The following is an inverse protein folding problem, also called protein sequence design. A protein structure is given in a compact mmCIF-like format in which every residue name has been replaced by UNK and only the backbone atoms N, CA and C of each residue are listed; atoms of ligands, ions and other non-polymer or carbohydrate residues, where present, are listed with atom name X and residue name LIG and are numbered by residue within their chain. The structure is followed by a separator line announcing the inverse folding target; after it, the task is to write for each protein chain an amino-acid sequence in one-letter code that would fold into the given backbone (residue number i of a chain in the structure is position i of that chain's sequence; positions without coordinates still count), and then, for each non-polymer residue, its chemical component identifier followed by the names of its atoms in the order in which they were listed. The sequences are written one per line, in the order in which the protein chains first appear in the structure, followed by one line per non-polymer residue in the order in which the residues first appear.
data_IF_080230337207
#
_entry.id   IF_080230337207
#
_cell.length_a   1.000
_cell.length_b   1.000
_cell.length_c   1.000
_cell.angle_alpha   90.00
_cell.angle_beta   90.00
_cell.angle_gamma   90.00
#
_symmetry.space_group_name_H-M   'P 1'
#
loop_
_entity.id
_entity.type
_entity.pdbx_description
1 polymer ?
#
# COMPACT_ATOMS: atom_id res chain seq x y z
N UNK A 1 17.00 6.01 0.81
CA UNK A 1 17.75 5.09 0.28
C UNK A 1 17.02 3.41 -0.12
N UNK A 2 17.06 3.13 -1.22
CA UNK A 2 16.17 1.63 -1.86
C UNK A 2 16.54 0.79 -1.27
N UNK A 3 16.20 0.30 0.28
CA UNK A 3 15.94 -1.00 0.95
C UNK A 3 15.29 -1.39 1.24
N UNK A 4 13.75 -1.36 -0.04
CA UNK A 4 13.17 -2.41 0.20
C UNK A 4 12.87 -2.88 -1.44
N UNK A 5 13.76 -2.50 -2.12
CA UNK A 5 13.84 -3.19 -3.47
C UNK A 5 14.67 -4.37 -4.00
N UNK A 6 15.27 -5.05 -3.02
CA UNK A 6 15.96 -6.20 -2.52
C UNK A 6 15.50 -7.26 -2.27
N UNK A 7 14.74 -7.15 -0.96
CA UNK A 7 14.18 -8.14 -0.45
C UNK A 7 12.87 -8.51 -1.25
N UNK A 8 12.21 -7.54 -1.96
CA UNK A 8 11.05 -7.36 -3.11
C UNK A 8 11.22 -8.41 -3.76
N UNK A 9 12.23 -7.93 -4.68
CA UNK A 9 12.70 -9.04 -5.78
C UNK A 9 13.10 -10.21 -6.06
N UNK A 10 14.08 -10.50 -3.97
CA UNK A 10 14.06 -12.24 -4.24
C UNK A 10 12.68 -12.56 -3.18
N UNK A 11 11.59 -12.23 -2.82
CA UNK A 11 10.39 -12.74 -2.39
C UNK A 11 9.85 -12.96 -4.03
N UNK A 12 9.91 -12.16 -4.74
CA UNK A 12 9.02 -12.48 -5.89
C UNK A 12 9.71 -13.93 -6.86
N UNK A 13 10.89 -13.49 -6.57
CA UNK A 13 11.72 -14.99 -7.37
C UNK A 13 11.29 -15.96 -6.28
N UNK A 14 11.22 -16.03 -5.18
CA UNK A 14 10.73 -17.19 -3.96
C UNK A 14 8.99 -18.10 -4.04
N UNK A 15 8.45 -16.91 -3.96
CA UNK A 15 7.06 -16.85 -4.15
C UNK A 15 6.36 -16.38 -5.59
N UNK A 16 5.60 -17.04 -5.95
CA UNK A 16 5.47 -16.77 -7.78
C UNK A 16 4.74 -18.50 -7.77
N UNK A 17 3.61 -17.98 -8.77
CA UNK A 17 2.57 -19.02 -8.99
C UNK A 17 3.11 -19.94 -10.17
N UNK A 18 4.31 -19.49 -11.27
CA UNK A 18 4.48 -20.48 -11.96
C UNK A 18 6.63 -20.03 -12.40
N UNK A 19 6.81 -20.44 -12.42
CA UNK A 19 8.38 -19.97 -12.90
C UNK A 19 8.77 -19.44 -14.23
N UNK A 20 7.59 -19.09 -14.93
CA UNK A 20 7.80 -18.51 -15.87
C UNK A 20 8.85 -16.78 -15.37
N UNK A 21 9.18 -16.41 -16.77
CA UNK A 21 9.60 -14.90 -17.14
C UNK A 21 8.46 -14.13 -16.67
N UNK A 22 7.31 -13.93 -17.31
CA UNK A 22 5.83 -13.68 -17.25
C UNK A 22 5.20 -13.74 -16.00
N UNK A 23 5.31 -14.39 -15.37
CA UNK A 23 4.78 -14.72 -13.86
C UNK A 23 5.67 -13.92 -12.64
N UNK A 24 6.94 -14.22 -13.23
CA UNK A 24 7.90 -13.54 -12.36
C UNK A 24 7.77 -11.85 -12.31
N UNK A 25 7.49 -11.34 -13.63
CA UNK A 25 7.68 -9.87 -13.69
C UNK A 25 6.78 -9.92 -12.99
N UNK A 26 5.70 -10.22 -13.42
CA UNK A 26 3.84 -10.35 -13.01
C UNK A 26 4.02 -9.97 -11.52
N UNK A 27 4.45 -11.28 -10.82
CA UNK A 27 4.31 -11.28 -9.25
C UNK A 27 5.44 -10.20 -8.63
N UNK A 28 6.53 -9.63 -9.21
CA UNK A 28 7.64 -8.85 -9.02
C UNK A 28 6.52 -7.27 -9.34
N UNK A 29 5.90 -6.86 -9.98
CA UNK A 29 5.20 -5.71 -10.16
C UNK A 29 4.07 -5.24 -8.85
N UNK A 30 3.69 -6.39 -8.62
CA UNK A 30 2.68 -6.65 -7.32
C UNK A 30 3.39 -6.17 -6.25
N UNK A 31 4.39 -6.89 -5.75
CA UNK A 31 5.21 -6.99 -4.78
C UNK A 31 6.03 -5.25 -4.87
N UNK A 32 6.55 -5.19 -5.91
CA UNK A 32 6.89 -3.41 -6.01
C UNK A 32 6.10 -2.58 -6.09
N UNK A 33 4.98 -2.71 -6.18
CA UNK A 33 4.04 -1.55 -5.57
C UNK A 33 3.59 -1.61 -4.71
N UNK A 34 3.35 -2.39 -3.68
CA UNK A 34 3.21 -2.35 -2.14
C UNK A 34 4.53 -1.85 -1.52
N UNK A 35 5.69 -1.38 -1.95
CA UNK A 35 6.45 -0.87 -1.49
C UNK A 35 7.44 -0.08 -1.68
N UNK A 36 7.09 0.75 -3.33
CA UNK A 36 7.31 1.84 -3.71
C UNK A 36 6.71 3.11 -2.93
N UNK A 37 5.37 2.96 -2.41
CA UNK A 37 5.01 4.00 -1.87
C UNK A 37 5.45 4.28 -0.04
N UNK A 38 6.46 3.57 -0.14
CA UNK A 38 6.85 3.64 1.69
C UNK A 38 7.42 4.63 1.73
N UNK A 39 8.57 5.62 1.06
CA UNK A 39 9.78 6.46 0.97
C UNK A 39 8.68 7.63 1.27
N UNK A 40 7.26 7.67 0.42
CA UNK A 40 6.24 8.70 0.10
C UNK A 40 5.41 8.99 1.35
N UNK A 41 5.26 7.84 2.51
CA UNK A 41 4.64 7.92 3.83
C UNK A 41 5.55 8.05 4.58
N UNK A 42 7.22 7.82 4.66
CA UNK A 42 8.31 7.97 5.85
C UNK A 42 8.12 9.51 5.61
N UNK A 43 8.08 10.51 4.52
CA UNK A 43 8.34 11.44 4.30
C UNK A 43 7.16 12.29 4.93
N UNK A 44 6.37 12.16 4.82
CA UNK A 44 5.03 12.89 5.04
C UNK A 44 4.97 12.61 6.53
N UNK A 45 5.25 11.47 7.36
CA UNK A 45 5.33 11.25 8.63
C UNK A 45 6.70 11.97 9.12
N UNK A 46 7.48 11.94 8.36
CA UNK A 46 8.84 12.99 9.39
C UNK A 46 8.52 14.20 9.12
N UNK A 47 7.91 14.79 8.03
CA UNK A 47 7.80 16.94 7.83
C UNK A 47 6.61 16.95 9.07
N UNK A 48 5.72 16.28 9.50
CA UNK A 48 4.49 16.75 9.99
C UNK A 48 3.47 17.83 9.49
N UNK A 49 3.63 18.07 8.72
CA UNK A 49 3.50 18.94 8.03
C UNK A 49 2.76 17.86 6.52
N UNK A 50 1.90 17.24 6.84
CA UNK A 50 0.97 16.77 5.86
C UNK A 50 -0.07 17.80 4.79
N UNK A 51 0.68 18.72 3.95
CA UNK A 51 0.13 19.24 3.35
C UNK A 51 -1.44 18.78 2.89
N UNK A 52 -2.53 19.75 2.83
CA UNK A 52 -3.56 18.87 3.17
C UNK A 52 -4.32 18.11 1.53
N UNK A 53 -3.00 18.94 0.60
CA UNK A 53 -3.55 18.49 -0.49
C UNK A 53 -2.97 16.99 -0.84
N UNK A 54 -1.71 16.55 -0.53
CA UNK A 54 -1.31 15.06 -0.30
C UNK A 54 -1.73 14.62 0.53
N UNK A 55 -2.53 14.65 1.86
CA UNK A 55 -3.22 13.69 2.33
C UNK A 55 -4.31 13.13 1.59
N UNK A 56 -5.19 14.57 1.12
CA UNK A 56 -6.21 13.93 -0.01
C UNK A 56 -5.57 12.72 -1.04
N UNK A 57 -4.75 13.13 -1.88
CA UNK A 57 -4.27 12.56 -2.78
C UNK A 57 -3.54 10.74 -1.98
N UNK A 58 -3.00 11.18 -1.08
CA UNK A 58 -2.52 9.53 -0.63
C UNK A 58 -3.97 9.23 0.48
N UNK A 59 -5.13 9.66 0.45
CA UNK A 59 -6.00 8.73 0.85
C UNK A 59 -6.83 8.26 -0.93
N UNK A 60 -7.60 9.05 -1.23
CA UNK A 60 -8.00 8.58 -2.41
C UNK A 60 -7.14 7.26 -3.23
N UNK A 61 -5.62 7.38 -3.04
CA UNK A 61 -5.08 6.76 -3.30
C UNK A 61 -4.85 5.38 -2.91
N UNK A 62 -5.39 5.37 -1.44
CA UNK A 62 -5.36 4.22 -1.07
C UNK A 62 -6.64 3.99 -0.67
N UNK A 63 -7.72 4.51 -1.03
CA UNK A 63 -9.15 4.05 -1.32
C UNK A 63 -9.49 3.19 -2.93
N UNK A 64 -8.79 3.74 -3.54
CA UNK A 64 -8.64 3.12 -4.82
C UNK A 64 -8.08 1.34 -4.22
N UNK A 65 -7.08 1.49 -3.90
CA UNK A 65 -6.62 -0.13 -3.41
C UNK A 65 -7.45 -0.81 -2.48
N UNK A 66 -8.43 -0.11 -2.03
CA UNK A 66 -8.97 -0.58 -1.02
C UNK A 66 -10.37 -1.69 -1.37
N UNK A 67 -11.04 -0.64 -2.58
CA UNK A 67 -11.78 -0.85 -3.35
C UNK A 67 -11.42 -1.96 -4.63
N UNK A 68 -10.38 -2.13 -4.88
CA UNK A 68 -9.93 -3.06 -5.51
C UNK A 68 -9.96 -4.42 -4.87
N UNK A 69 -9.14 -4.15 -3.95
CA UNK A 69 -9.43 -5.41 -3.09
C UNK A 69 -10.86 -5.94 -2.73
N UNK A 70 -12.07 -5.01 -2.43
CA UNK A 70 -13.23 -5.56 -2.48
C UNK A 70 -13.59 -5.99 -3.66
N UNK A 71 -13.00 -5.76 -4.73
CA UNK A 71 -13.06 -6.36 -6.36
C UNK A 71 -13.44 -7.85 -6.26
N UNK A 72 -11.89 -7.92 -5.92
CA UNK A 72 -11.38 -9.66 -5.52
C UNK A 72 -12.16 -10.18 -4.72
N UNK A 73 -13.08 -9.98 -3.89
CA UNK A 73 -13.66 -11.04 -2.55
C UNK A 73 -14.92 -10.77 -3.67
N UNK A 74 -15.87 -9.50 -4.64
CA UNK A 74 -16.98 -9.87 -6.10
C UNK A 74 -16.26 -10.91 -7.01
N UNK A 75 -15.26 -10.73 -7.38
CA UNK A 75 -14.86 -11.82 -8.31
C UNK A 75 -14.90 -13.38 -7.49
N UNK A 76 -14.31 -13.48 -6.17
CA UNK A 76 -14.36 -14.63 -5.38
C UNK A 76 -16.05 -14.88 -5.62
N UNK A 77 -16.50 -14.49 -5.43
CA UNK A 77 -17.87 -14.98 -5.11
C UNK A 77 -18.71 -15.21 -6.69
N UNK A 78 -18.43 -14.53 -7.29
CA UNK A 78 -19.54 -14.61 -8.71
C UNK A 78 -18.80 -15.14 -9.73
N UNK A 79 -17.36 -15.46 -9.78
CA UNK A 79 -16.55 -16.04 -11.17
C UNK A 79 -15.73 -17.25 -10.52
N UNK A 80 -15.49 -17.66 -9.18
CA UNK A 80 -14.77 -18.48 -8.38
C UNK A 80 -12.99 -18.31 -8.70
N UNK A 81 -12.96 -16.87 -9.35
CA UNK A 81 -11.34 -16.87 -9.70
C UNK A 81 -10.70 -16.04 -8.32
N UNK A 82 -9.42 -16.42 -8.10
CA UNK A 82 -8.84 -16.23 -6.82
C UNK A 82 -7.41 -16.12 -7.30
N UNK A 83 -6.64 -15.11 -6.93
CA UNK A 83 -5.44 -15.42 -7.12
C UNK A 83 -4.89 -14.94 -5.36
N UNK A 84 -4.17 -15.69 -4.67
CA UNK A 84 -3.99 -15.62 -3.39
C UNK A 84 -2.54 -14.82 -3.11
N UNK A 85 -1.56 -14.62 -4.23
CA UNK A 85 -0.36 -13.44 -3.86
C UNK A 85 -1.13 -12.04 -4.20
N UNK A 86 -2.11 -11.79 -5.46
CA UNK A 86 -3.02 -10.52 -5.43
C UNK A 86 -3.78 -10.16 -4.39
N UNK A 87 -3.69 -11.24 -4.04
CA UNK A 87 -4.92 -10.82 -2.58
C UNK A 87 -4.21 -10.28 -1.12
N UNK A 88 -2.64 -11.26 -0.82
CA UNK A 88 -2.78 -11.21 -0.07
C UNK A 88 -1.43 -10.08 0.20
N UNK A 89 -1.11 -9.79 -1.17
CA UNK A 89 0.00 -8.69 -1.20
C UNK A 89 -0.65 -7.05 -1.28
N UNK A 90 -2.25 -7.18 -2.12
CA UNK A 90 -3.55 -6.01 -1.65
C UNK A 90 -3.50 -5.93 -0.05
N UNK A 91 -3.96 -7.01 0.52
CA UNK A 91 -4.18 -6.84 2.32
C UNK A 91 -2.74 -5.81 2.60
N UNK A 92 -1.47 -6.89 2.29
CA UNK A 92 -0.08 -6.18 3.24
C UNK A 92 -0.73 -4.30 2.54
N UNK A 93 -0.46 -4.12 1.38
CA UNK A 93 -0.61 -2.90 1.30
C UNK A 93 -1.79 -1.94 1.69
N UNK A 94 -2.75 -2.78 2.09
CA UNK A 94 -3.94 -2.04 2.73
C UNK A 94 -3.67 -1.63 4.50
N UNK A 95 -3.46 -2.41 5.01
CA UNK A 95 -2.71 -2.50 6.13
C UNK A 95 -1.73 -1.18 6.55
N UNK A 96 -0.58 -0.99 5.77
CA UNK A 96 0.31 0.10 5.65
C UNK A 96 -0.47 1.05 5.35
N UNK A 97 -1.11 0.98 4.20
CA UNK A 97 -2.35 2.51 4.37
C UNK A 97 -3.18 3.09 5.56
N UNK A 98 -3.70 1.57 6.02
CA UNK A 98 -4.27 1.98 7.61
C UNK A 98 -3.59 2.38 8.51
N UNK A 99 -2.36 2.33 8.73
CA UNK A 99 -1.40 3.02 10.05
C UNK A 99 -1.32 4.48 9.18
N UNK A 100 -1.06 4.91 8.24
CA UNK A 100 -1.20 5.93 7.67
C UNK A 100 -2.86 7.18 7.54
N UNK A 101 -3.61 6.47 7.12
CA UNK A 101 -5.45 6.33 7.41
C UNK A 101 -5.69 7.07 9.18
N UNK A 102 -5.06 5.81 9.97
CA UNK A 102 -5.37 6.37 11.46
C UNK A 102 -4.77 7.97 11.74
N UNK A 103 -3.46 8.10 11.22
CA UNK A 103 -2.42 9.49 11.20
C UNK A 103 -3.29 10.51 10.69
N UNK A 104 -3.93 10.73 9.32
CA UNK A 104 -4.28 11.44 8.57
C UNK A 104 -5.89 11.95 9.65
N UNK A 105 -6.82 10.84 10.18
CA UNK A 105 -7.75 11.19 10.73
C UNK A 105 -7.24 12.04 11.95
N UNK A 106 -6.53 11.50 12.66
CA UNK A 106 -5.80 11.90 13.99
C UNK A 106 -5.66 13.39 13.79
N UNK A 107 -4.55 14.11 13.01
CA UNK A 107 -3.86 15.20 12.61
C UNK A 107 -4.80 16.11 11.79
N UNK A 108 -5.75 15.44 10.76
CA UNK A 108 -6.55 16.14 9.72
C UNK A 108 -8.15 16.68 10.56
N UNK A 109 -9.00 15.65 10.74
CA UNK A 109 -10.35 15.57 11.38
C UNK A 109 -10.54 16.28 12.59
N UNK A 110 -9.21 15.70 13.84
CA UNK A 110 -8.96 16.36 15.01
C UNK A 110 -8.77 17.85 15.42
N UNK A 111 -8.42 18.07 14.25
CA UNK A 111 -7.70 19.70 13.74
C UNK A 111 -6.88 20.57 15.13
N UNK A 112 -6.39 19.27 16.16
CA UNK A 112 -5.31 20.13 16.89
C UNK A 112 -4.04 20.33 15.89
N UNK A 113 -4.42 21.58 16.35
CA UNK A 113 -2.91 22.93 15.97
C UNK A 113 -1.43 22.14 16.61
N UNK A 114 -0.77 22.33 15.48
CA UNK A 114 0.81 21.97 15.88
C UNK A 114 0.80 23.10 16.89
N UNK A 115 0.71 22.38 18.22
CA UNK A 115 1.97 22.83 19.24
C UNK A 115 2.45 21.81 19.80
N UNK A 116 3.54 21.97 19.54
CA UNK A 116 4.97 20.83 19.92
C UNK A 116 4.78 21.59 21.39
N UNK A 117 5.12 21.37 23.02
CA UNK A 117 5.37 21.68 24.03
C UNK A 117 6.98 22.01 23.81
N UNK A 118 7.40 23.20 24.22
CA UNK A 118 8.55 23.72 24.22
C UNK A 118 9.54 22.95 25.34
#
# INVERSE_FOLDING_TARGET
RMVCTKPVTVLALLVNHEFTPLEVLWTLSIYLEAVAILPQLFLVSKTGEAETITSHYLFCLGMYRALYLLNWVYRYYTENFYDLIAIVAGLVQTILYCDFFYLYVTRVIKGKALKLPA
#
